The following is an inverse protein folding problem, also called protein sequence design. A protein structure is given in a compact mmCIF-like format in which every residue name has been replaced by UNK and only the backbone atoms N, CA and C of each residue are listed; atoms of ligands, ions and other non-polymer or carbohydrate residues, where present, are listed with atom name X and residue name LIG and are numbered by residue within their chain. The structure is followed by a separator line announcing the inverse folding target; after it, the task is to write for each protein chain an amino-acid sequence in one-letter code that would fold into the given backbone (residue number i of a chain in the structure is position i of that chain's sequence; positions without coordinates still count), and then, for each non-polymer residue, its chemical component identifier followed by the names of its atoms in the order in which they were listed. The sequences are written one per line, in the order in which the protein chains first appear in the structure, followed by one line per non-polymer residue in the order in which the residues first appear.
data_IF_466809261379
#
_entry.id   IF_466809261379
#
_cell.length_a   1.000
_cell.length_b   1.000
_cell.length_c   1.000
_cell.angle_alpha   90.00
_cell.angle_beta   90.00
_cell.angle_gamma   90.00
#
_symmetry.space_group_name_H-M   'P 1'
#
loop_
_entity.id
_entity.type
_entity.pdbx_description
1 polymer ?
#
# COMPACT_ATOMS: atom_id res chain seq x y z
N UNK A 1 16.57 -59.94 6.65
CA UNK A 1 16.53 -60.80 7.62
C UNK A 1 16.55 -60.34 9.27
N UNK A 2 15.79 -60.52 9.89
CA UNK A 2 15.50 -60.57 11.71
C UNK A 2 15.93 -58.94 12.25
N UNK A 3 15.33 -58.36 12.86
CA UNK A 3 14.68 -58.70 13.82
C UNK A 3 13.91 -57.85 14.23
N UNK A 4 12.45 -58.63 14.36
CA UNK A 4 11.56 -58.47 14.70
C UNK A 4 10.81 -59.19 16.38
N UNK A 5 10.82 -58.34 17.33
CA UNK A 5 9.92 -58.64 18.35
C UNK A 5 10.37 -57.68 19.64
N UNK A 6 8.94 -57.61 20.60
CA UNK A 6 8.53 -57.15 21.65
C UNK A 6 8.63 -55.67 21.62
N UNK A 7 7.32 -54.88 22.42
CA UNK A 7 6.04 -55.41 22.98
C UNK A 7 5.14 -54.79 22.85
N UNK A 8 3.61 -55.43 22.93
CA UNK A 8 2.60 -55.25 22.60
C UNK A 8 1.99 -56.15 24.27
N UNK A 9 0.87 -55.32 24.56
CA UNK A 9 0.02 -56.13 25.92
C UNK A 9 0.67 -55.68 27.33
N UNK A 10 0.15 -54.46 28.22
CA UNK A 10 -0.92 -54.44 29.72
C UNK A 10 -1.48 -53.24 29.46
N UNK A 11 -2.58 -52.79 30.05
CA UNK A 11 -3.73 -53.98 30.51
C UNK A 11 -5.40 -53.14 30.25
N UNK A 12 -6.24 -53.97 29.94
CA UNK A 12 -7.66 -52.90 29.86
C UNK A 12 -8.30 -53.14 30.89
N UNK A 13 -9.35 -52.51 30.99
CA UNK A 13 -10.71 -52.80 31.47
C UNK A 13 -10.85 -52.61 33.01
N UNK A 14 -11.67 -51.44 33.39
CA UNK A 14 -12.47 -51.54 34.24
C UNK A 14 -13.98 -50.61 34.05
N UNK A 15 -15.06 -50.65 33.70
CA UNK A 15 -16.30 -50.02 33.92
C UNK A 15 -16.98 -49.41 35.06
N UNK A 16 -17.41 -48.17 34.70
CA UNK A 16 -18.68 -47.89 35.25
C UNK A 16 -19.17 -47.00 34.84
N UNK A 17 -20.88 -47.23 34.73
CA UNK A 17 -22.04 -46.47 33.99
C UNK A 17 -22.16 -45.38 34.74
N UNK A 18 -23.19 -44.74 34.51
CA UNK A 18 -24.25 -44.20 35.02
C UNK A 18 -24.38 -42.62 34.58
N UNK A 19 -25.57 -42.40 33.61
CA UNK A 19 -26.62 -40.76 34.21
C UNK A 19 -25.96 -39.44 33.42
N UNK A 20 -26.51 -39.46 32.15
CA UNK A 20 -26.58 -38.06 31.45
C UNK A 20 -27.90 -37.23 32.71
N UNK A 21 -27.68 -36.16 32.41
CA UNK A 21 -28.90 -34.80 32.99
C UNK A 21 -29.73 -34.32 31.55
N UNK A 22 -30.96 -33.94 31.39
CA UNK A 22 -31.57 -34.20 30.28
C UNK A 22 -31.59 -32.40 29.80
N UNK A 23 -32.49 -32.35 28.56
CA UNK A 23 -32.84 -31.57 27.16
C UNK A 23 -34.00 -30.99 28.07
N UNK A 24 -33.93 -29.55 28.31
CA UNK A 24 -35.47 -28.68 28.36
C UNK A 24 -35.84 -28.24 27.18
N UNK A 25 -36.98 -28.69 26.23
CA UNK A 25 -37.83 -28.41 25.52
C UNK A 25 -38.41 -27.60 26.23
N UNK A 26 -38.53 -26.35 25.92
CA UNK A 26 -39.57 -25.11 26.63
C UNK A 26 -40.22 -24.68 25.07
N UNK A 27 -41.76 -25.05 25.07
CA UNK A 27 -43.04 -25.25 23.82
C UNK A 27 -43.76 -23.74 24.68
N UNK A 28 -44.32 -23.08 23.83
CA UNK A 28 -45.62 -22.38 23.83
C UNK A 28 -45.59 -22.09 22.90
N UNK A 29 -46.66 -22.34 21.80
CA UNK A 29 -47.90 -22.00 21.08
C UNK A 29 -48.59 -20.92 21.68
N UNK A 30 -48.94 -20.15 20.80
CA UNK A 30 -49.72 -19.71 19.51
C UNK A 30 -50.66 -18.76 19.75
N UNK A 31 -50.36 -17.76 18.58
CA UNK A 31 -51.64 -17.60 18.02
C UNK A 31 -51.59 -16.62 16.26
N UNK A 32 -52.66 -17.37 15.72
CA UNK A 32 -52.42 -17.00 14.17
C UNK A 32 -54.12 -16.16 14.37
N UNK A 33 -54.01 -15.14 13.58
CA UNK A 33 -55.30 -14.49 13.14
C UNK A 33 -54.42 -14.25 12.02
N UNK A 34 -55.69 -14.14 10.65
CA UNK A 34 -55.67 -13.87 9.63
C UNK A 34 -56.68 -13.35 8.98
N UNK A 35 -56.48 -12.11 8.54
CA UNK A 35 -57.79 -11.64 7.75
C UNK A 35 -57.02 -9.97 6.95
N UNK A 36 -56.58 -9.79 5.85
CA UNK A 36 -57.60 -10.28 4.76
C UNK A 36 -58.51 -9.02 3.69
N UNK A 37 -57.77 -8.44 2.74
CA UNK A 37 -58.35 -7.75 1.99
C UNK A 37 -58.89 -6.29 1.99
N UNK A 38 -58.07 -5.84 0.27
CA UNK A 38 -58.25 -5.29 -0.97
C UNK A 38 -58.88 -3.71 -0.74
N UNK A 39 -57.65 -2.97 -1.12
CA UNK A 39 -57.89 -1.76 -1.80
C UNK A 39 -58.78 -0.61 -2.24
N UNK A 40 -58.41 0.21 -2.85
CA UNK A 40 -58.30 1.58 -2.55
C UNK A 40 -59.87 2.82 -3.23
N UNK A 41 -59.98 4.04 -2.58
CA UNK A 41 -60.68 4.90 -3.08
C UNK A 41 -60.00 6.12 -2.77
N UNK A 42 -60.14 7.60 -4.05
CA UNK A 42 -59.27 8.88 -3.75
C UNK A 42 -60.35 9.92 -2.81
N UNK A 43 -60.22 10.95 -2.30
CA UNK A 43 -60.85 11.85 -1.79
C UNK A 43 -60.19 12.90 -1.35
N UNK A 44 -60.25 14.53 -2.54
CA UNK A 44 -59.86 15.57 -1.70
C UNK A 44 -60.18 16.24 -1.04
N UNK A 45 -58.81 17.32 -0.32
CA UNK A 45 -59.28 18.71 -0.08
C UNK A 45 -59.60 18.73 1.26
N UNK A 46 -58.87 19.71 2.03
CA UNK A 46 -59.69 21.46 2.72
C UNK A 46 -59.61 21.32 3.99
N UNK A 47 -58.49 22.39 4.17
CA UNK A 47 -58.53 23.13 5.24
C UNK A 47 -58.45 23.36 6.49
N UNK A 48 -57.13 23.50 6.91
CA UNK A 48 -57.95 24.81 8.11
C UNK A 48 -57.06 24.78 9.69
N UNK A 49 -56.34 25.56 10.23
CA UNK A 49 -55.78 25.01 11.65
C UNK A 49 -56.00 25.29 12.55
N UNK A 50 -55.53 24.71 14.01
CA UNK A 50 -55.48 24.99 15.32
C UNK A 50 -55.11 23.73 16.30
N UNK A 51 -54.23 24.37 17.52
CA UNK A 51 -53.44 25.04 17.68
C UNK A 51 -52.61 24.48 18.65
N UNK A 52 -51.37 25.16 19.12
CA UNK A 52 -49.63 24.61 20.18
C UNK A 52 -50.60 23.56 21.09
N UNK A 53 -49.96 22.66 21.42
CA UNK A 53 -49.88 21.95 22.97
C UNK A 53 -48.39 22.21 23.51
N UNK A 54 -48.27 23.04 24.04
CA UNK A 54 -46.83 23.03 25.06
C UNK A 54 -47.30 21.73 26.03
N UNK A 55 -45.75 20.74 25.88
CA UNK A 55 -45.52 19.96 26.89
C UNK A 55 -44.10 20.03 27.26
N UNK A 56 -43.98 20.23 28.45
CA UNK A 56 -42.56 19.57 29.31
C UNK A 56 -41.54 20.18 28.61
N UNK A 57 -40.36 20.97 29.88
CA UNK A 57 -39.23 20.81 29.96
C UNK A 57 -38.74 19.09 30.38
N UNK A 58 -37.96 18.79 30.14
CA UNK A 58 -37.07 17.80 30.38
C UNK A 58 -35.27 18.17 31.30
N UNK A 59 -35.71 17.99 32.30
CA UNK A 59 -33.99 18.83 32.66
C UNK A 59 -33.04 17.78 32.61
N UNK A 60 -31.93 17.99 32.23
CA UNK A 60 -30.37 17.36 31.75
C UNK A 60 -29.75 17.49 32.88
N UNK A 61 -29.51 16.33 33.87
CA UNK A 61 -28.63 16.68 34.85
C UNK A 61 -27.53 16.46 34.35
N UNK A 62 -26.89 17.47 34.70
CA UNK A 62 -25.35 17.86 34.42
C UNK A 62 -24.26 17.10 35.10
N UNK A 63 -24.06 16.07 34.86
CA UNK A 63 -22.25 15.16 35.45
C UNK A 63 -20.91 16.41 35.09
N UNK A 64 -20.57 16.85 36.01
CA UNK A 64 -19.28 17.81 35.95
C UNK A 64 -18.12 16.94 35.33
N UNK A 65 -17.26 18.35 35.06
CA UNK A 65 -16.39 18.30 34.08
C UNK A 65 -14.90 18.35 34.96
N UNK A 66 -14.47 17.41 35.43
CA UNK A 66 -13.21 17.62 36.24
C UNK A 66 -11.62 17.77 35.32
N UNK A 67 -11.52 19.13 34.90
CA UNK A 67 -10.46 19.41 34.11
C UNK A 67 -9.16 19.38 34.95
N UNK A 68 -8.40 18.35 35.39
CA UNK A 68 -6.83 18.02 35.48
C UNK A 68 -6.23 19.23 34.75
N UNK A 69 -5.27 20.05 34.86
CA UNK A 69 -4.67 21.19 34.97
C UNK A 69 -3.46 20.54 35.10
N UNK A 70 -1.93 20.07 33.89
CA UNK A 70 -0.97 20.30 34.39
C UNK A 70 -0.02 21.56 33.51
N UNK A 71 0.08 22.16 34.29
CA UNK A 71 1.46 23.18 34.00
C UNK A 71 2.85 22.33 33.89
N UNK A 72 3.81 22.69 33.62
CA UNK A 72 5.01 22.47 33.72
C UNK A 72 5.61 23.06 33.12
N UNK A 73 7.22 24.01 33.31
CA UNK A 73 7.70 24.84 32.87
C UNK A 73 8.39 24.98 32.02
N UNK A 74 8.80 25.56 30.98
CA UNK A 74 10.17 26.02 30.55
C UNK A 74 10.84 26.56 31.07
N UNK A 75 12.46 25.92 31.15
CA UNK A 75 13.69 26.66 31.55
C UNK A 75 14.61 25.37 30.77
N UNK A 76 15.88 26.21 30.06
CA UNK A 76 16.22 27.57 30.25
C UNK A 76 17.67 27.06 29.25
N UNK A 77 18.05 27.96 28.48
CA UNK A 77 19.57 28.24 27.43
C UNK A 77 20.77 28.50 28.68
N UNK A 78 21.60 27.92 28.24
CA UNK A 78 22.38 28.09 29.00
C UNK A 78 24.03 27.92 27.98
N UNK A 79 24.26 29.22 27.50
CA UNK A 79 25.35 29.94 26.16
C UNK A 79 26.20 29.28 27.13
N UNK A 80 27.49 28.73 27.10
CA UNK A 80 28.77 28.38 27.59
C UNK A 80 29.96 28.52 26.57
N UNK A 81 30.53 29.55 25.89
CA UNK A 81 31.42 30.18 25.18
C UNK A 81 32.90 29.92 25.76
N UNK A 82 33.61 29.24 25.17
CA UNK A 82 35.05 28.97 26.24
C UNK A 82 36.04 29.10 25.00
N UNK A 83 36.58 30.10 24.66
CA UNK A 83 37.69 30.91 23.64
C UNK A 83 38.75 31.41 24.75
N UNK A 84 40.02 30.53 24.75
CA UNK A 84 41.01 31.14 25.19
C UNK A 84 42.36 30.27 24.56
N UNK A 85 42.75 30.76 23.09
CA UNK A 85 44.38 31.32 22.95
C UNK A 85 45.25 30.64 24.11
N UNK A 86 46.11 30.14 23.49
CA UNK A 86 46.81 30.12 22.01
C UNK A 86 48.37 30.12 22.26
N UNK A 87 48.81 29.76 21.74
CA UNK A 87 50.48 29.83 20.78
C UNK A 87 50.90 28.94 19.57
N UNK A 88 51.56 29.34 18.60
CA UNK A 88 52.15 30.13 18.27
C UNK A 88 53.31 30.23 17.41
N UNK A 89 53.43 30.29 16.17
CA UNK A 89 54.82 30.44 14.95
C UNK A 89 54.78 29.80 14.18
N UNK A 90 55.27 30.02 13.14
CA UNK A 90 56.37 29.61 11.88
C UNK A 90 55.42 29.56 10.84
N UNK A 91 55.18 30.19 9.71
CA UNK A 91 55.85 31.27 8.85
C UNK A 91 56.67 30.53 7.59
N UNK A 92 56.44 29.99 6.51
CA UNK A 92 56.90 29.99 4.83
C UNK A 92 57.42 28.90 4.42
N UNK A 93 56.79 28.04 3.73
CA UNK A 93 57.88 27.35 2.63
C UNK A 93 57.00 26.33 2.36
N UNK A 94 56.81 26.88 1.00
CA UNK A 94 56.01 25.39 -0.46
C UNK A 94 57.20 24.48 -0.66
N UNK A 95 56.52 23.13 -0.81
CA UNK A 95 57.26 21.90 -1.96
C UNK A 95 55.92 21.14 -1.88
N UNK A 96 55.71 20.69 -3.16
CA UNK A 96 54.77 19.36 -3.42
C UNK A 96 55.59 18.22 -3.60
N UNK A 97 54.79 17.16 -2.70
CA UNK A 97 54.60 15.63 -3.75
C UNK A 97 54.37 14.74 -2.75
N UNK A 98 53.53 13.17 -2.98
CA UNK A 98 52.81 12.89 -3.34
C UNK A 98 52.95 11.50 -2.33
N UNK A 99 51.80 10.77 -1.55
CA UNK A 99 51.13 9.78 -1.12
C UNK A 99 51.29 9.43 0.14
N UNK A 100 50.21 8.73 0.60
CA UNK A 100 49.91 7.47 1.29
C UNK A 100 48.32 7.15 1.66
N UNK A 101 48.15 6.36 1.42
CA UNK A 101 46.50 5.74 1.34
C UNK A 101 46.33 4.81 2.70
N UNK A 102 45.13 5.34 2.80
CA UNK A 102 44.29 4.28 4.31
C UNK A 102 44.15 3.07 3.98
N UNK A 103 44.18 2.16 4.61
CA UNK A 103 44.70 0.60 4.68
C UNK A 103 43.34 -0.13 4.10
N UNK A 104 43.18 -1.26 3.66
CA UNK A 104 42.35 -2.16 2.91
C UNK A 104 41.39 -3.19 3.74
N UNK A 105 40.52 -3.11 3.31
CA UNK A 105 39.71 -4.29 4.26
C UNK A 105 37.82 -3.54 4.68
N UNK A 106 36.99 -4.11 3.12
CA UNK A 106 36.12 -5.21 2.73
C UNK A 106 35.08 -4.43 1.77
N UNK A 107 35.48 -4.67 1.05
CA UNK A 107 34.65 -4.40 -0.40
C UNK A 107 34.66 -5.69 -1.21
N UNK A 108 34.21 -6.72 -1.73
CA UNK A 108 34.12 -7.88 -2.46
C UNK A 108 32.89 -8.28 -2.25
N UNK A 109 31.72 -8.45 -3.76
CA UNK A 109 32.71 -8.15 -5.02
C UNK A 109 31.61 -7.97 -6.05
N UNK A 110 32.26 -7.08 -7.08
CA UNK A 110 31.97 -6.87 -8.06
C UNK A 110 33.13 -7.67 -9.18
N UNK A 111 32.92 -8.33 -9.61
CA UNK A 111 33.82 -9.30 -11.16
C UNK A 111 33.67 -9.03 -12.32
N UNK A 112 34.90 -8.84 -12.75
CA UNK A 112 35.01 -8.03 -14.32
C UNK A 112 35.54 -8.95 -15.00
N UNK A 113 34.67 -8.61 -16.57
CA UNK A 113 35.01 -9.58 -17.16
C UNK A 113 35.51 -8.84 -18.48
N UNK A 114 36.81 -8.23 -18.53
CA UNK A 114 37.28 -7.34 -19.53
C UNK A 114 38.15 -8.22 -20.65
N UNK A 115 38.31 -7.52 -22.29
CA UNK A 115 38.77 -8.40 -23.42
C UNK A 115 39.10 -7.21 -23.84
N UNK A 116 40.79 -6.60 -24.16
CA UNK A 116 41.41 -5.62 -25.00
C UNK A 116 41.03 -5.48 -26.92
N UNK A 117 40.88 -4.39 -27.09
CA UNK A 117 42.08 -3.92 -27.88
C UNK A 117 41.11 -3.44 -29.09
N UNK A 118 41.73 -1.94 -29.37
CA UNK A 118 41.96 -1.67 -30.96
C UNK A 118 41.38 0.20 -30.74
N UNK A 119 41.80 1.15 -31.14
CA UNK A 119 42.14 2.30 -31.46
C UNK A 119 41.10 3.10 -32.29
N UNK A 120 40.49 4.39 -31.89
CA UNK A 120 40.49 5.58 -32.66
C UNK A 120 39.05 5.82 -33.50
N UNK A 121 38.15 6.42 -33.56
CA UNK A 121 37.58 7.42 -33.93
C UNK A 121 36.68 8.60 -33.29
N UNK A 122 36.59 9.45 -33.02
CA UNK A 122 36.13 11.02 -32.23
C UNK A 122 34.55 10.84 -32.72
N UNK A 123 33.53 10.39 -31.90
CA UNK A 123 32.25 11.18 -32.37
C UNK A 123 31.74 11.90 -30.92
N UNK A 124 30.98 12.66 -31.43
CA UNK A 124 30.24 13.97 -31.15
C UNK A 124 29.72 13.38 -29.39
N UNK A 125 29.73 14.41 -29.02
CA UNK A 125 29.16 14.24 -27.27
C UNK A 125 28.07 14.29 -27.14
N UNK A 126 27.13 12.78 -26.98
CA UNK A 126 26.60 12.37 -26.00
C UNK A 126 26.48 12.56 -24.67
N UNK A 127 25.69 13.60 -24.81
CA UNK A 127 25.71 13.66 -23.16
C UNK A 127 24.74 12.31 -22.41
N UNK A 128 25.23 11.75 -21.94
CA UNK A 128 24.98 10.53 -21.11
C UNK A 128 24.02 11.35 -19.76
N UNK A 129 22.76 11.28 -20.51
CA UNK A 129 21.59 12.16 -19.49
C UNK A 129 21.58 10.64 -17.99
N UNK A 130 22.33 10.79 -17.15
CA UNK A 130 21.73 9.91 -16.18
C UNK A 130 20.54 9.74 -16.01
N UNK A 131 20.27 8.75 -15.73
CA UNK A 131 18.46 8.00 -15.60
C UNK A 131 18.75 7.37 -14.16
N UNK A 132 17.75 7.43 -13.64
CA UNK A 132 17.49 6.75 -12.47
C UNK A 132 15.97 5.87 -12.53
N UNK A 133 15.90 4.88 -11.87
CA UNK A 133 14.32 4.14 -12.00
C UNK A 133 13.57 4.68 -11.05
N UNK A 134 12.51 5.23 -11.82
CA UNK A 134 11.14 5.54 -10.76
C UNK A 134 9.76 5.31 -10.61
N UNK A 135 9.18 5.53 -9.68
CA UNK A 135 7.70 4.51 -10.14
C UNK A 135 6.45 5.88 -10.33
N UNK A 136 5.98 5.73 -11.53
CA UNK A 136 4.57 6.56 -11.79
C UNK A 136 3.61 6.12 -11.94
N UNK A 137 2.68 6.41 -11.61
CA UNK A 137 1.21 5.63 -12.14
C UNK A 137 0.69 6.40 -13.39
N UNK A 138 -0.04 5.16 -13.56
CA UNK A 138 -0.60 5.13 -15.10
C UNK A 138 -1.99 4.57 -15.30
N UNK A 139 -2.81 4.54 -16.22
CA UNK A 139 -4.64 3.72 -16.19
C UNK A 139 -3.87 2.30 -17.23
N UNK A 140 -3.92 1.40 -16.61
CA UNK A 140 -3.60 -0.03 -17.68
C UNK A 140 -5.44 0.07 -18.34
N UNK A 141 -5.15 -0.73 -19.24
CA UNK A 141 -6.25 -1.06 -20.61
C UNK A 141 -7.61 -1.70 -19.93
N UNK A 142 -7.56 -1.85 -18.87
CA UNK A 142 -8.65 -2.23 -17.62
C UNK A 142 -9.22 -1.56 -16.86
N UNK A 143 -8.62 0.12 -17.07
CA UNK A 143 -8.57 1.10 -16.47
C UNK A 143 -8.72 1.62 -14.66
N UNK A 144 -7.47 0.52 -14.76
CA UNK A 144 -6.82 0.28 -13.17
C UNK A 144 -5.39 1.35 -12.99
N UNK A 145 -5.77 2.02 -11.59
CA UNK A 145 -4.84 3.40 -12.14
C UNK A 145 -3.03 1.72 -10.93
N UNK A 146 -2.01 1.80 -11.89
CA UNK A 146 -1.29 1.39 -11.78
C UNK A 146 0.06 1.85 -11.56
N UNK A 147 1.10 1.51 -10.64
CA UNK A 147 2.29 1.44 -10.88
C UNK A 147 3.17 1.13 -11.83
N UNK A 148 3.99 2.08 -12.26
CA UNK A 148 5.22 1.31 -13.35
C UNK A 148 6.62 2.33 -13.20
N UNK A 149 7.79 1.48 -13.35
CA UNK A 149 8.75 2.07 -13.43
C UNK A 149 9.15 2.25 -14.46
N UNK A 150 9.71 3.50 -14.78
CA UNK A 150 10.43 4.14 -15.83
C UNK A 150 11.64 4.99 -15.51
N UNK A 151 12.27 4.74 -16.65
CA UNK A 151 13.48 5.95 -16.64
C UNK A 151 13.58 7.04 -16.43
N UNK A 152 13.88 7.94 -15.41
CA UNK A 152 13.49 9.43 -15.69
C UNK A 152 15.18 9.81 -15.38
N UNK A 153 15.48 11.30 -16.01
CA UNK A 153 16.68 11.73 -15.96
C UNK A 153 16.66 12.50 -14.67
N UNK A 154 17.86 12.35 -14.09
CA UNK A 154 18.26 13.21 -12.64
C UNK A 154 18.01 14.09 -12.33
N UNK A 155 17.46 14.87 -11.63
CA UNK A 155 16.83 16.51 -12.14
C UNK A 155 17.16 16.50 -10.40
N UNK A 156 17.17 18.07 -10.26
CA UNK A 156 16.96 18.25 -8.51
C UNK A 156 15.73 18.31 -7.97
N UNK A 157 14.46 17.85 -8.60
CA UNK A 157 13.26 17.44 -7.93
C UNK A 157 12.89 16.44 -8.94
N UNK A 158 12.93 15.07 -8.33
CA UNK A 158 12.54 14.24 -8.99
C UNK A 158 11.06 14.02 -8.21
N UNK A 159 10.62 14.49 -7.27
CA UNK A 159 9.29 14.43 -7.42
C UNK A 159 8.49 15.63 -8.34
N UNK A 160 8.86 16.14 -8.61
CA UNK A 160 8.21 17.35 -10.05
C UNK A 160 8.57 16.53 -11.48
N UNK A 161 9.36 15.99 -11.81
CA UNK A 161 9.34 14.88 -12.81
C UNK A 161 8.88 13.87 -12.45
N UNK A 162 8.80 12.98 -11.76
CA UNK A 162 7.87 12.17 -11.61
C UNK A 162 6.72 12.30 -11.78
N UNK A 163 5.62 13.57 -11.40
CA UNK A 163 4.11 13.95 -12.17
C UNK A 163 4.45 14.17 -13.36
N UNK A 164 5.05 14.67 -13.65
CA UNK A 164 5.73 15.46 -15.57
C UNK A 164 5.64 14.30 -16.66
N UNK A 165 6.13 13.03 -15.83
CA UNK A 165 5.91 11.73 -16.78
C UNK A 165 4.91 11.01 -16.66
N UNK A 166 3.99 11.50 -15.78
CA UNK A 166 2.58 11.33 -15.55
C UNK A 166 1.51 12.18 -16.68
N UNK A 167 1.60 13.03 -17.58
CA UNK A 167 1.21 13.63 -18.25
C UNK A 167 1.13 13.28 -19.35
N UNK A 168 -0.08 13.12 -20.28
CA UNK A 168 0.01 13.00 -21.46
C UNK A 168 0.06 13.73 -22.65
N UNK A 169 0.68 13.04 -23.47
CA UNK A 169 1.80 13.52 -24.50
C UNK A 169 3.10 13.94 -23.86
N UNK A 170 3.20 13.78 -22.40
CA UNK A 170 4.61 14.33 -21.94
C UNK A 170 5.62 13.16 -22.39
N UNK A 171 6.73 13.24 -21.54
CA UNK A 171 8.11 12.70 -21.71
C UNK A 171 8.17 11.46 -21.44
N UNK A 172 6.85 10.93 -20.42
CA UNK A 172 7.01 10.02 -20.10
C UNK A 172 5.94 8.52 -20.88
N UNK A 173 5.42 9.21 -21.49
CA UNK A 173 4.41 8.23 -22.64
C UNK A 173 4.73 7.23 -23.48
N UNK A 174 6.25 7.49 -24.41
CA UNK A 174 6.94 6.44 -24.73
C UNK A 174 7.51 5.61 -24.38
N UNK A 175 7.67 5.46 -22.65
CA UNK A 175 8.04 4.56 -22.04
C UNK A 175 7.17 3.63 -21.13
N UNK A 176 5.75 4.19 -21.69
CA UNK A 176 4.66 3.46 -21.31
C UNK A 176 4.57 1.81 -21.82
N UNK A 177 4.15 0.92 -21.20
CA UNK A 177 3.48 -0.57 -21.89
C UNK A 177 2.08 0.00 -22.73
N UNK A 178 2.62 -1.03 -23.39
CA UNK A 178 1.65 -1.19 -24.79
C UNK A 178 -0.26 -0.93 -24.05
N UNK A 179 -0.77 -0.03 -24.64
CA UNK A 179 -2.47 0.30 -24.07
C UNK A 179 -2.57 0.70 -22.58
N UNK A 180 -1.10 1.22 -21.95
CA UNK A 180 -1.19 2.18 -21.16
C UNK A 180 -1.21 3.93 -21.33
N UNK A 181 -2.32 4.54 -20.41
CA UNK A 181 -2.10 5.62 -21.01
C UNK A 181 -1.41 6.61 -19.56
N UNK A 182 -1.28 7.67 -19.26
CA UNK A 182 -1.06 8.54 -18.60
C UNK A 182 -2.15 9.30 -18.20
N UNK A 183 -2.20 9.50 -16.25
CA UNK A 183 -2.88 10.09 -15.92
C UNK A 183 -3.50 11.88 -15.34
N UNK A 184 -2.79 12.50 -16.16
CA UNK A 184 -2.66 14.24 -16.01
C UNK A 184 -3.17 14.40 -17.62
N UNK A 185 -3.93 15.11 -17.63
CA UNK A 185 -4.55 15.82 -18.98
C UNK A 185 -2.72 16.62 -19.82
N UNK A 186 -3.19 16.78 -20.94
CA UNK A 186 -2.00 16.77 -22.17
C UNK A 186 -1.95 18.76 -21.61
N UNK A 187 -0.82 19.28 -21.57
CA UNK A 187 -0.59 20.30 -21.95
C UNK A 187 -0.64 20.78 -19.81
N UNK A 188 -0.77 20.05 -18.94
CA UNK A 188 -0.23 20.15 -17.41
C UNK A 188 1.22 20.46 -17.51
N UNK A 189 1.20 21.47 -16.65
CA UNK A 189 2.47 22.00 -16.37
C UNK A 189 1.90 22.09 -14.29
N UNK A 190 3.38 22.16 -13.88
CA UNK A 190 3.66 21.78 -12.38
C UNK A 190 4.87 22.46 -11.74
N UNK A 191 4.34 22.91 -9.95
CA UNK A 191 5.81 23.21 -9.61
C UNK A 191 5.17 21.90 -8.30
N UNK A 192 6.43 21.79 -7.40
CA UNK A 192 6.26 20.54 -6.22
C UNK A 192 6.86 21.58 -5.11
N UNK A 193 6.26 22.06 -3.88
CA UNK A 193 7.28 22.25 -2.96
C UNK A 193 6.96 20.89 -1.73
N UNK A 194 8.00 20.74 -1.29
CA UNK A 194 7.80 19.72 0.03
C UNK A 194 8.28 20.15 1.61
N UNK A 195 7.69 20.56 2.32
CA UNK A 195 7.64 21.17 3.42
C UNK A 195 6.97 20.08 4.21
N UNK A 196 7.43 19.77 5.60
CA UNK A 196 6.82 19.06 6.76
C UNK A 196 6.11 17.84 6.28
N UNK A 197 6.27 16.80 5.69
CA UNK A 197 6.22 16.00 5.05
C UNK A 197 4.64 15.69 4.35
N UNK A 198 4.69 17.29 3.66
CA UNK A 198 3.29 17.78 2.82
C UNK A 198 3.97 18.14 1.39
N UNK A 199 3.32 17.76 0.18
CA UNK A 199 3.71 17.89 -1.37
C UNK A 199 2.37 18.78 -1.12
N UNK A 200 3.19 20.07 -1.69
CA UNK A 200 2.06 21.05 -2.46
C UNK A 200 2.55 20.99 -4.05
N UNK A 201 1.30 20.26 -4.54
CA UNK A 201 1.30 20.46 -6.02
C UNK A 201 0.58 21.72 -6.71
N UNK A 202 1.26 22.59 -7.22
CA UNK A 202 0.61 23.54 -7.91
C UNK A 202 0.72 23.43 -9.81
N UNK A 203 -0.59 23.16 -10.16
CA UNK A 203 -0.77 22.91 -11.45
C UNK A 203 -1.10 24.06 -12.14
N UNK A 204 -0.87 24.58 -13.54
CA UNK A 204 -1.70 25.38 -14.53
C UNK A 204 -3.38 25.11 -14.87
N UNK A 205 -3.94 26.08 -15.54
CA UNK A 205 -5.46 25.44 -15.92
C UNK A 205 -5.74 24.17 -16.63
N UNK A 206 -4.50 23.56 -17.33
CA UNK A 206 -4.76 22.53 -18.18
C UNK A 206 -5.14 20.98 -17.31
N UNK A 207 -4.24 21.09 -16.32
CA UNK A 207 -5.15 20.50 -15.39
C UNK A 207 -6.60 20.02 -15.54
N UNK A 208 -7.05 20.85 -15.92
CA UNK A 208 -9.28 20.80 -15.64
C UNK A 208 -9.80 20.13 -16.60
N UNK A 209 -8.50 19.27 -17.45
CA UNK A 209 -9.34 18.81 -18.65
C UNK A 209 -8.94 17.39 -18.87
N UNK A 210 -10.04 16.65 -17.42
CA UNK A 210 -10.15 15.51 -17.96
C UNK A 210 -11.96 15.00 -17.42
N UNK A 211 -12.08 14.13 -17.95
CA UNK A 211 -13.43 13.50 -17.60
C UNK A 211 -13.93 13.08 -16.17
N UNK A 212 -14.93 13.49 -16.00
CA UNK A 212 -15.49 13.39 -14.54
C UNK A 212 -14.90 12.17 -13.80
N UNK A 213 -15.63 10.97 -14.72
CA UNK A 213 -15.10 9.21 -13.84
C UNK A 213 -13.78 9.39 -13.79
N UNK A 214 -12.70 10.06 -14.42
CA UNK A 214 -11.55 10.22 -14.33
C UNK A 214 -10.86 10.82 -13.22
N UNK A 215 -11.53 11.63 -12.51
CA UNK A 215 -11.67 12.49 -11.07
C UNK A 215 -10.60 11.61 -9.89
N UNK A 216 -11.27 10.38 -9.53
CA UNK A 216 -11.24 10.07 -8.38
C UNK A 216 -9.52 9.22 -8.90
N UNK A 217 -9.20 8.43 -9.98
CA UNK A 217 -7.50 8.21 -10.22
C UNK A 217 -6.84 9.14 -10.61
N UNK A 218 -6.99 9.74 -10.76
CA UNK A 218 -6.33 11.10 -11.04
C UNK A 218 -5.28 11.64 -9.42
N UNK A 219 -6.78 11.77 -8.48
CA UNK A 219 -6.40 12.04 -7.25
C UNK A 219 -5.49 10.75 -6.46
N UNK A 220 -6.08 9.61 -7.13
CA UNK A 220 -4.88 8.66 -6.57
C UNK A 220 -3.93 8.36 -7.37
N UNK A 221 -3.77 8.94 -8.31
CA UNK A 221 -2.62 8.45 -8.78
C UNK A 221 -1.05 9.29 -8.64
N UNK A 222 -1.57 10.92 -8.88
CA UNK A 222 -0.59 11.86 -7.75
C UNK A 222 -0.26 11.43 -6.41
N UNK A 223 -1.28 10.96 -5.15
CA UNK A 223 -0.90 10.76 -3.82
C UNK A 223 -0.55 9.68 -4.12
N UNK A 224 -0.63 8.58 -4.73
CA UNK A 224 0.18 7.26 -4.98
C UNK A 224 1.72 7.87 -5.17
N UNK A 225 1.91 8.54 -6.55
CA UNK A 225 3.04 8.81 -6.72
C UNK A 225 3.81 9.92 -5.86
N UNK A 226 4.13 10.48 -5.21
CA UNK A 226 3.73 11.82 -4.20
C UNK A 226 4.42 11.20 -3.09
N UNK A 227 3.27 9.87 -2.49
CA UNK A 227 3.62 9.20 -1.34
C UNK A 227 4.22 8.14 -1.26
N UNK A 228 4.75 8.00 -2.55
CA UNK A 228 5.75 6.98 -2.79
C UNK A 228 7.77 7.41 -2.79
N UNK A 229 7.76 8.71 -2.28
CA UNK A 229 8.90 9.22 -1.37
C UNK A 229 8.72 9.52 -0.23
N UNK A 230 9.50 8.39 0.73
CA UNK A 230 10.05 8.57 2.13
C UNK A 230 10.10 10.11 3.07
N UNK A 231 10.11 11.38 1.88
CA UNK A 231 9.78 12.18 2.45
C UNK A 231 8.35 13.29 2.49
N UNK A 232 7.26 12.85 2.00
CA UNK A 232 6.00 12.75 1.83
C UNK A 232 5.06 11.61 2.22
N UNK A 233 4.23 12.24 2.78
CA UNK A 233 3.19 11.57 3.94
C UNK A 233 1.24 12.21 3.05
N UNK A 234 1.64 13.19 3.03
CA UNK A 234 0.51 13.88 2.58
C UNK A 234 0.73 15.00 1.31
N UNK A 235 -0.18 15.14 0.21
CA UNK A 235 -0.30 16.19 -0.98
C UNK A 235 -1.96 16.65 -1.06
N UNK A 236 -1.23 18.36 -0.72
CA UNK A 236 -2.12 19.14 -1.06
C UNK A 236 -2.06 20.06 -2.73
N UNK A 237 -3.49 19.79 -3.28
CA UNK A 237 -3.64 20.41 -4.74
C UNK A 237 -3.73 21.57 -5.08
N UNK A 238 -3.09 22.40 -5.75
CA UNK A 238 -3.35 24.04 -6.16
C UNK A 238 -3.62 24.30 -7.38
N UNK A 239 -4.71 24.94 -7.44
CA UNK A 239 -4.07 25.36 -9.64
C UNK A 239 -3.85 26.90 -9.68
N UNK A 240 -2.88 27.35 -10.29
CA UNK A 240 -2.29 28.82 -10.26
C UNK A 240 -2.34 29.51 -9.01
N UNK A 241 -1.65 28.75 -8.60
CA UNK A 241 -1.39 29.09 -7.11
C UNK A 241 -2.44 29.21 -5.92
N UNK A 242 -3.75 29.41 -6.35
CA UNK A 242 -5.06 29.32 -5.24
C UNK A 242 -5.07 27.57 -4.83
N UNK A 243 -5.73 27.56 -3.45
CA UNK A 243 -5.83 26.14 -2.68
C UNK A 243 -7.51 26.11 -3.41
N UNK A 244 -7.17 24.58 -3.55
CA UNK A 244 -8.61 24.28 -4.05
C UNK A 244 -9.32 23.28 -2.64
N UNK A 245 -10.66 23.66 -2.76
CA UNK A 245 -11.51 22.95 -1.53
C UNK A 245 -11.73 21.29 -2.17
N UNK A 246 -12.40 21.56 -3.45
CA UNK A 246 -12.73 20.37 -4.19
C UNK A 246 -12.19 20.28 -5.45
N UNK A 247 -12.09 19.48 -6.85
CA UNK A 247 -11.33 18.69 -7.53
C UNK A 247 -12.51 19.81 -8.76
N UNK A 248 -11.85 19.76 -9.32
CA UNK A 248 -12.32 21.28 -10.55
C UNK A 248 -13.53 20.61 -11.05
N UNK A 249 -13.92 19.35 -11.82
CA UNK A 249 -14.80 18.53 -12.49
C UNK A 249 -15.76 18.12 -12.11
N UNK A 250 -15.50 16.73 -11.17
CA UNK A 250 -17.06 16.52 -10.51
C UNK A 250 -16.99 16.75 -9.62
N UNK A 251 -16.18 17.21 -8.58
CA UNK A 251 -16.54 18.04 -7.42
C UNK A 251 -16.14 17.25 -6.00
N UNK A 252 -15.50 16.73 -6.06
CA UNK A 252 -14.94 15.73 -5.42
C UNK A 252 -14.00 16.79 -3.83
N UNK A 253 -14.76 16.55 -2.95
CA UNK A 253 -14.19 17.28 -2.06
C UNK A 253 -12.55 17.14 -1.29
N UNK A 254 -11.88 17.81 -0.90
CA UNK A 254 -10.49 18.34 -0.70
C UNK A 254 -10.50 18.87 0.85
N UNK A 255 -11.29 18.45 2.00
CA UNK A 255 -11.60 18.79 3.31
C UNK A 255 -10.22 18.73 3.85
N UNK A 256 -9.26 17.59 3.72
CA UNK A 256 -8.16 17.56 4.05
C UNK A 256 -6.84 17.14 3.12
N UNK A 257 -5.93 17.27 3.43
CA UNK A 257 -4.23 16.66 2.57
C UNK A 257 -4.24 15.62 2.02
N UNK A 258 -4.47 15.37 0.63
CA UNK A 258 -4.73 13.19 0.49
C UNK A 258 -3.63 12.75 1.01
N UNK A 259 -3.88 11.51 1.15
CA UNK A 259 -2.65 10.34 1.81
C UNK A 259 -3.37 9.49 1.44
N UNK A 260 -2.12 8.45 1.25
CA UNK A 260 -2.51 6.99 1.18
C UNK A 260 -4.34 6.38 1.65
N UNK A 261 -4.72 6.83 2.73
CA UNK A 261 -5.95 6.35 3.30
C UNK A 261 -7.32 6.47 2.22
N UNK A 262 -6.99 7.33 0.96
CA UNK A 262 -8.09 7.57 -0.34
C UNK A 262 -8.54 5.65 -0.89
N UNK A 263 -6.92 5.60 -0.73
CA UNK A 263 -6.96 3.66 -0.97
C UNK A 263 -6.36 4.27 -2.80
N UNK A 264 -6.60 2.98 -3.67
CA UNK A 264 -6.21 3.03 -5.08
C UNK A 264 -6.95 1.87 -5.53
N UNK A 265 -7.83 2.45 -6.61
CA UNK A 265 -8.83 1.19 -7.07
C UNK A 265 -9.72 0.74 -6.87
N UNK A 266 -10.20 1.13 -5.92
CA UNK A 266 -11.30 1.06 -4.28
C UNK A 266 -12.20 -0.39 -5.09
N UNK A 267 -12.19 -0.65 -3.99
CA UNK A 267 -13.54 -2.07 -4.10
C UNK A 267 -14.07 -2.25 -2.99
N UNK A 268 -15.46 -2.08 -3.23
CA UNK A 268 -16.71 -1.48 -2.00
C UNK A 268 -17.17 -2.95 -2.11
N UNK A 269 -17.20 -4.04 -1.14
CA UNK A 269 -17.98 -5.34 -0.95
C UNK A 269 -19.23 -4.87 -0.97
N UNK A 270 -20.07 -5.93 -0.93
CA UNK A 270 -21.53 -5.86 -0.43
C UNK A 270 -22.13 -6.01 0.77
N UNK A 271 -22.86 -4.89 1.25
CA UNK A 271 -23.18 -5.02 2.13
C UNK A 271 -22.11 -4.39 3.83
N UNK A 272 -20.92 -3.83 2.75
CA UNK A 272 -19.96 -2.88 3.86
C UNK A 272 -20.56 -1.59 3.96
N UNK A 273 -20.52 -1.15 4.57
CA UNK A 273 -20.34 0.65 5.41
C UNK A 273 -19.14 1.50 5.30
N UNK A 274 -18.83 2.27 4.31
CA UNK A 274 -17.51 2.61 4.29
C UNK A 274 -17.31 3.50 6.26
N UNK A 275 -18.30 3.88 6.53
CA UNK A 275 -18.19 4.48 8.46
C UNK A 275 -17.78 3.47 9.52
N UNK A 276 -17.73 1.90 9.10
CA UNK A 276 -17.56 0.58 9.85
C UNK A 276 -16.30 -0.06 9.01
N UNK A 277 -15.70 0.21 8.08
CA UNK A 277 -14.41 -0.52 7.70
C UNK A 277 -13.49 0.01 8.09
N UNK A 278 -12.98 -1.01 7.31
CA UNK A 278 -10.72 -0.95 7.84
C UNK A 278 -10.60 -0.84 6.22
N UNK A 279 -10.29 -0.37 5.35
CA UNK A 279 -9.21 0.03 4.06
C UNK A 279 -8.09 -0.82 4.22
N UNK A 280 -8.23 -1.93 3.25
CA UNK A 280 -6.75 -2.21 3.21
C UNK A 280 -6.48 -3.14 1.54
N UNK A 281 -5.22 -2.61 1.08
CA UNK A 281 -4.85 -2.54 -0.61
C UNK A 281 -4.00 -3.75 -0.83
N UNK A 282 -4.75 -4.57 -1.53
CA UNK A 282 -4.52 -6.10 -1.62
C UNK A 282 -2.93 -5.71 -3.21
N UNK A 283 -2.19 -6.30 -3.64
CA UNK A 283 -2.01 -6.47 -4.86
C UNK A 283 -2.02 -7.83 -5.17
N UNK A 284 -2.86 -7.58 -6.78
CA UNK A 284 -3.08 -9.00 -7.23
C UNK A 284 -2.39 -8.99 -8.47
N UNK A 285 -2.38 -9.68 -9.44
CA UNK A 285 -1.75 -9.48 -10.85
C UNK A 285 -2.81 -9.17 -11.42
N UNK A 286 -2.20 -8.78 -13.11
CA UNK A 286 -2.97 -8.64 -14.91
C UNK A 286 -1.70 -8.90 -15.27
N UNK A 287 -2.73 -9.29 -16.67
CA UNK A 287 -1.80 -9.66 -17.89
C UNK A 287 -1.97 -8.93 -18.87
N UNK A 288 -0.59 -8.62 -19.57
CA UNK A 288 -0.90 -7.56 -20.92
C UNK A 288 -1.81 -8.92 -22.16
N UNK A 289 -1.05 -8.51 -23.27
CA UNK A 289 -1.60 -9.45 -24.77
C UNK A 289 -0.48 -10.00 -24.81
N UNK A 290 1.08 -9.79 -24.42
CA UNK A 290 1.72 -10.62 -24.14
C UNK A 290 2.55 -11.38 -23.31
N UNK A 291 1.46 -11.72 -22.35
CA UNK A 291 2.39 -12.36 -21.42
C UNK A 291 2.44 -11.72 -20.20
N UNK A 292 2.90 -10.34 -20.20
CA UNK A 292 3.68 -9.87 -19.20
C UNK A 292 2.58 -9.33 -18.14
N UNK A 293 3.38 -9.92 -16.87
CA UNK A 293 2.58 -9.65 -15.62
C UNK A 293 3.04 -8.69 -14.70
N UNK A 294 2.35 -7.75 -13.80
CA UNK A 294 2.21 -6.75 -13.27
C UNK A 294 1.27 -6.72 -12.42
N UNK A 295 1.55 -6.22 -10.90
CA UNK A 295 1.08 -5.93 -9.86
C UNK A 295 -0.18 -4.98 -9.87
N UNK A 296 -1.31 -4.72 -9.29
CA UNK A 296 -2.07 -3.85 -9.35
C UNK A 296 -2.57 -3.87 -7.66
N UNK A 297 -2.34 -2.75 -7.24
CA UNK A 297 -2.85 -2.02 -6.31
C UNK A 297 -4.72 -2.14 -6.26
N UNK A 298 -5.39 -3.42 -4.99
CA UNK A 298 -6.66 -2.33 -4.71
C UNK A 298 -6.97 -2.62 -3.61
N UNK A 299 -7.42 -1.77 -3.37
CA UNK A 299 -8.33 -1.09 -2.05
C UNK A 299 -9.22 -1.71 -1.75
N UNK A 300 -9.85 -2.53 -0.56
CA UNK A 300 -11.00 -3.35 -0.41
C UNK A 300 -11.35 -2.55 0.96
N UNK A 301 -12.49 -2.33 1.26
CA UNK A 301 -13.43 -1.86 2.80
C UNK A 301 -13.54 -3.61 3.19
N UNK A 302 -13.08 -3.67 4.69
CA UNK A 302 -13.24 -4.85 5.30
C UNK A 302 -13.90 -4.81 6.63
N UNK A 303 -14.53 -5.38 6.55
CA UNK A 303 -15.37 -5.27 8.51
C UNK A 303 -14.71 -4.60 9.13
N UNK A 304 -14.90 -3.84 10.10
CA UNK A 304 -13.25 -2.94 10.90
C UNK A 304 -12.83 -3.67 11.72
N UNK A 305 -11.51 -4.08 11.33
CA UNK A 305 -10.55 -4.73 12.74
C UNK A 305 -9.52 -4.08 13.44
N UNK A 306 -9.00 -4.57 14.09
CA UNK A 306 -7.56 -4.22 14.59
C UNK A 306 -6.35 -4.92 13.94
N UNK A 307 -6.72 -6.04 13.44
CA UNK A 307 -5.55 -7.36 13.15
C UNK A 307 -5.78 -6.91 11.57
N UNK A 308 -5.20 -5.87 10.84
CA UNK A 308 -5.11 -5.71 9.58
C UNK A 308 -4.32 -6.28 8.92
N UNK A 309 -2.97 -7.11 9.44
CA UNK A 309 -2.35 -7.95 8.95
C UNK A 309 -2.57 -9.51 8.34
N UNK A 310 -3.51 -9.97 9.45
CA UNK A 310 -4.73 -11.02 8.75
C UNK A 310 -6.06 -10.63 8.35
N UNK A 311 -6.26 -9.69 8.36
CA UNK A 311 -7.46 -9.19 7.13
C UNK A 311 -7.05 -9.33 5.82
N UNK A 312 -5.51 -8.39 5.47
CA UNK A 312 -4.75 -8.55 4.56
C UNK A 312 -4.96 -9.86 3.61
N UNK A 313 -4.30 -10.74 4.31
CA UNK A 313 -4.22 -12.74 4.10
C UNK A 313 -5.64 -13.04 4.12
N UNK A 314 -6.21 -12.87 4.89
CA UNK A 314 -8.03 -13.55 4.43
C UNK A 314 -8.49 -12.74 3.09
N UNK A 315 -7.90 -11.91 2.67
CA UNK A 315 -8.23 -10.85 1.19
C UNK A 315 -7.98 -11.17 0.49
N UNK A 316 -6.06 -11.51 0.37
CA UNK A 316 -5.64 -12.08 -0.55
C UNK A 316 -6.25 -13.68 -1.25
N UNK A 317 -6.41 -14.46 0.05
CA UNK A 317 -6.84 -15.78 -0.04
C UNK A 317 -7.75 -15.69 -1.09
N UNK A 318 -8.80 -14.67 -1.02
CA UNK A 318 -10.22 -15.10 -1.38
C UNK A 318 -9.81 -14.81 -2.78
N UNK A 319 -8.90 -13.58 -3.25
CA UNK A 319 -8.66 -13.42 -4.76
C UNK A 319 -9.25 -12.32 -5.05
N UNK A 320 -8.92 -11.98 -6.41
CA UNK A 320 -9.53 -10.52 -7.15
C UNK A 320 -10.98 -10.68 -7.91
N UNK A 321 -11.25 -9.72 -7.86
CA UNK A 321 -12.91 -9.62 -8.55
C UNK A 321 -12.00 -10.07 -10.30
N UNK A 322 -12.38 -10.91 -10.38
CA UNK A 322 -12.00 -11.86 -11.85
C UNK A 322 -12.77 -11.22 -13.57
N UNK A 323 -13.54 -10.76 -12.71
CA UNK A 323 -14.72 -10.21 -13.63
C UNK A 323 -14.28 -8.82 -14.42
N UNK A 324 -13.56 -8.21 -14.02
CA UNK A 324 -12.34 -6.61 -14.24
C UNK A 324 -11.45 -7.37 -15.16
N UNK A 325 -10.71 -8.54 -14.77
CA UNK A 325 -9.37 -9.36 -15.97
C UNK A 325 -7.87 -9.37 -14.33
N UNK A 326 -8.49 -9.09 -13.21
CA UNK A 326 -7.35 -9.50 -12.29
C UNK A 326 -7.39 -10.91 -11.93
N UNK A 327 -6.36 -11.24 -11.80
CA UNK A 327 -6.07 -12.74 -11.59
C UNK A 327 -5.50 -12.70 -10.15
N UNK A 328 -5.68 -13.96 -9.51
CA UNK A 328 -5.60 -14.64 -8.17
C UNK A 328 -3.94 -14.84 -8.07
N UNK A 329 -2.78 -14.80 -7.03
CA UNK A 329 -1.73 -14.64 -7.13
C UNK A 329 -1.28 -16.00 -5.80
N UNK A 330 -2.56 -16.25 -5.23
CA UNK A 330 -2.22 -18.05 -4.61
C UNK A 330 -2.99 -18.50 -4.91
N UNK A 331 -2.96 -20.14 -4.91
CA UNK A 331 -4.00 -21.44 -5.24
C UNK A 331 -5.07 -21.07 -4.52
N UNK A 332 -6.05 -21.64 -4.79
CA UNK A 332 -7.54 -21.90 -3.91
C UNK A 332 -7.35 -22.94 -2.93
N UNK A 333 -6.27 -23.60 -2.99
CA UNK A 333 -5.79 -24.55 -1.87
C UNK A 333 -5.00 -23.64 -0.40
N UNK A 334 -4.94 -22.33 -0.54
CA UNK A 334 -3.70 -22.60 0.08
C UNK A 334 -4.17 -21.52 0.96
N UNK A 335 -3.52 -22.01 2.36
CA UNK A 335 -3.93 -21.77 3.39
C UNK A 335 -2.83 -21.18 4.78
N UNK A 336 -2.85 -20.32 5.25
CA UNK A 336 -2.39 -19.45 5.99
C UNK A 336 -2.49 -19.63 7.22
N UNK A 337 -1.35 -20.77 8.08
CA UNK A 337 -1.55 -21.00 9.64
C UNK A 337 -1.44 -20.22 10.81
N UNK A 338 -0.58 -18.32 10.47
CA UNK A 338 -0.44 -17.91 11.18
C UNK A 338 0.38 -16.64 10.60
N UNK A 339 -0.36 -15.19 10.99
CA UNK A 339 0.80 -13.76 10.96
C UNK A 339 0.97 -13.29 11.93
N UNK A 340 2.35 -12.87 12.29
CA UNK A 340 3.15 -12.52 13.45
C UNK A 340 3.80 -11.37 13.05
N UNK A 341 3.86 -10.35 14.08
CA UNK A 341 4.79 -9.44 14.19
C UNK A 341 5.70 -10.08 14.73
N UNK A 342 7.08 -10.55 14.51
CA UNK A 342 8.46 -11.30 15.03
C UNK A 342 9.68 -10.26 15.36
N UNK A 343 9.15 -8.90 14.89
CA UNK A 343 10.22 -7.80 15.87
C UNK A 343 9.03 -6.02 15.20
N UNK A 344 9.97 -5.45 15.67
CA UNK A 344 9.55 -4.06 15.23
C UNK A 344 9.50 -3.77 13.40
N UNK A 345 10.22 -4.56 12.99
CA UNK A 345 10.16 -4.28 11.45
C UNK A 345 10.01 -5.48 10.79
N UNK A 346 9.77 -5.99 11.24
CA UNK A 346 9.40 -7.69 10.62
C UNK A 346 8.63 -8.63 10.96
N UNK A 347 7.48 -8.77 10.22
CA UNK A 347 6.24 -9.66 9.52
C UNK A 347 6.30 -10.70 9.63
N UNK A 348 5.79 -11.96 9.67
CA UNK A 348 6.28 -13.68 9.23
C UNK A 348 4.86 -13.71 9.19
N UNK A 349 4.73 -14.49 7.96
CA UNK A 349 3.42 -15.27 7.93
C UNK A 349 4.18 -16.72 7.07
N UNK A 350 3.16 -17.71 7.69
CA UNK A 350 3.32 -18.86 8.14
C UNK A 350 2.34 -19.74 7.36
N UNK A 351 2.22 -20.50 6.38
CA UNK A 351 1.41 -21.30 5.35
C UNK A 351 1.86 -22.86 5.77
N UNK A 352 0.58 -23.48 5.40
CA UNK A 352 0.40 -24.70 4.86
C UNK A 352 1.32 -24.89 3.73
N UNK A 353 1.66 -26.61 3.58
CA UNK A 353 2.31 -27.37 2.61
C UNK A 353 1.25 -26.96 1.64
N UNK A 354 0.08 -26.80 1.40
CA UNK A 354 -0.71 -26.31 0.48
C UNK A 354 -0.65 -25.21 -0.39
N UNK A 355 0.19 -23.87 0.29
CA UNK A 355 0.78 -23.35 -0.84
C UNK A 355 1.51 -24.03 -2.04
N UNK A 356 2.21 -24.91 -1.69
CA UNK A 356 3.38 -25.72 -2.66
C UNK A 356 3.01 -26.07 -3.96
N UNK A 357 3.28 -26.47 -5.24
CA UNK A 357 3.69 -27.23 -6.20
C UNK A 357 3.30 -28.92 -6.29
N UNK A 358 3.21 -29.33 -6.97
CA UNK A 358 3.91 -30.65 -6.76
C UNK A 358 5.19 -31.19 -6.96
N UNK A 359 6.15 -30.03 -7.48
CA UNK A 359 7.30 -29.79 -7.10
C UNK A 359 7.88 -29.11 -6.16
N UNK A 360 7.11 -29.12 -4.83
CA UNK A 360 7.42 -28.23 -3.75
C UNK A 360 7.83 -26.69 -4.36
N UNK A 361 7.28 -26.08 -4.83
CA UNK A 361 7.58 -24.61 -5.79
C UNK A 361 6.33 -23.61 -4.94
N UNK A 362 6.57 -22.87 -4.18
CA UNK A 362 5.97 -21.63 -4.12
C UNK A 362 4.90 -20.68 -5.16
N UNK A 363 4.30 -20.14 -5.06
CA UNK A 363 4.39 -19.15 -6.66
C UNK A 363 4.73 -17.81 -6.28
N UNK A 364 5.87 -17.82 -7.29
CA UNK A 364 6.50 -16.67 -7.67
C UNK A 364 5.88 -15.28 -7.29
N UNK A 365 5.09 -15.11 -7.52
CA UNK A 365 4.04 -13.95 -7.96
C UNK A 365 3.37 -13.86 -6.91
N UNK A 366 2.85 -14.96 -6.14
CA UNK A 366 2.44 -15.16 -4.83
C UNK A 366 2.74 -14.51 -3.72
N UNK A 367 3.97 -14.84 -3.14
CA UNK A 367 4.84 -14.65 -2.48
C UNK A 367 5.41 -12.91 -2.34
N UNK A 368 5.26 -12.83 -3.75
CA UNK A 368 5.54 -11.08 -4.22
C UNK A 368 4.46 -10.39 -3.87
N UNK A 369 3.15 -10.76 -4.56
CA UNK A 369 1.78 -9.93 -4.01
C UNK A 369 1.74 -9.97 -2.17
N UNK A 370 2.04 -10.94 -1.56
CA UNK A 370 2.06 -11.07 0.15
C UNK A 370 3.11 -9.83 0.83
N UNK A 371 4.39 -9.66 0.00
CA UNK A 371 5.14 -8.84 0.26
C UNK A 371 4.58 -7.41 -0.01
N UNK A 372 4.24 -7.61 -0.66
CA UNK A 372 3.94 -5.83 -1.29
C UNK A 372 2.42 -5.29 -0.38
N UNK A 373 1.65 -6.26 -0.39
CA UNK A 373 0.04 -6.38 0.49
C UNK A 373 0.18 -6.40 1.97
N UNK A 374 1.37 -6.41 2.39
CA UNK A 374 1.84 -6.57 3.96
C UNK A 374 2.63 -5.09 4.37
N UNK A 375 3.37 -5.11 3.72
CA UNK A 375 4.04 -3.89 3.53
C UNK A 375 3.22 -2.53 3.67
N UNK A 376 2.29 -3.05 2.52
CA UNK A 376 1.86 -1.40 2.25
C UNK A 376 0.32 -1.16 3.37
N UNK A 377 0.20 -2.10 4.38
CA UNK A 377 -0.78 -2.06 4.98
C UNK A 377 -0.48 -2.00 6.71
N UNK A 378 0.88 -2.05 7.36
CA UNK A 378 1.37 -2.66 8.27
C UNK A 378 2.99 -1.41 8.26
N UNK A 379 3.28 -1.40 9.32
CA UNK A 379 4.15 -0.84 9.88
C UNK A 379 5.53 -1.10 9.12
N UNK A 380 5.73 -2.58 9.12
CA UNK A 380 6.54 -3.65 8.83
C UNK A 380 7.35 -3.65 7.42
N UNK A 381 8.70 -3.18 7.20
CA UNK A 381 10.07 -3.31 6.62
C UNK A 381 10.00 -4.03 5.92
N UNK A 382 10.10 -5.28 6.35
CA UNK A 382 9.96 -6.89 5.78
C UNK A 382 9.28 -7.66 6.17
N UNK A 383 9.02 -8.94 5.49
CA UNK A 383 8.12 -10.23 5.01
C UNK A 383 8.97 -11.14 5.48
N UNK A 384 8.65 -12.23 6.42
CA UNK A 384 9.05 -13.45 6.66
C UNK A 384 8.26 -13.93 5.87
N UNK A 385 8.89 -15.16 4.86
CA UNK A 385 7.50 -16.13 4.67
C UNK A 385 8.11 -17.54 5.03
N UNK A 386 7.30 -18.81 5.55
CA UNK A 386 7.57 -19.53 6.07
C UNK A 386 6.97 -20.42 5.80
N UNK A 387 6.73 -21.95 5.18
CA UNK A 387 5.77 -23.18 5.28
C UNK A 387 5.81 -24.20 6.28
N UNK A 388 4.78 -24.14 7.09
CA UNK A 388 4.90 -25.67 8.04
C UNK A 388 6.06 -25.02 9.46
N UNK A 389 6.42 -23.64 9.49
CA UNK A 389 7.53 -23.14 10.28
C UNK A 389 9.10 -23.46 9.64
N UNK A 390 9.28 -24.11 8.02
CA UNK A 390 10.53 -23.81 8.01
C UNK A 390 10.60 -22.62 6.62
N UNK A 391 11.96 -21.85 7.06
CA UNK A 391 11.83 -20.68 6.63
C UNK A 391 12.43 -20.86 4.95
N UNK A 392 12.98 -22.15 4.66
CA UNK A 392 13.44 -22.21 3.07
C UNK A 392 12.52 -22.28 2.75
N UNK A 393 11.87 -21.67 1.60
CA UNK A 393 10.75 -21.44 0.50
C UNK A 393 11.30 -21.76 -0.90
N UNK A 394 11.46 -22.54 -1.73
CA UNK A 394 11.30 -22.11 -3.03
C UNK A 394 10.37 -21.94 -3.82
N UNK A 395 11.27 -21.05 -4.60
CA UNK A 395 9.59 -20.27 -5.60
C UNK A 395 9.81 -21.15 -7.23
N UNK A 396 8.49 -21.22 -7.99
CA UNK A 396 8.81 -21.85 -9.15
C UNK A 396 9.65 -20.69 -10.08
N UNK A 397 9.69 -19.05 -10.01
CA UNK A 397 10.99 -18.80 -10.35
C UNK A 397 12.80 -19.17 -10.10
N UNK A 398 12.68 -20.63 -9.21
CA UNK A 398 13.62 -21.08 -8.84
C UNK A 398 14.82 -20.11 -7.85
N UNK A 399 13.86 -18.87 -7.24
CA UNK A 399 14.24 -18.59 -6.04
C UNK A 399 14.56 -19.10 -4.86
N UNK A 400 14.69 -18.61 -3.88
CA UNK A 400 14.49 -19.09 -2.52
C UNK A 400 14.38 -17.96 -1.19
N UNK A 401 13.42 -18.03 -0.98
CA UNK A 401 13.41 -17.26 0.30
C UNK A 401 13.79 -18.06 1.65
N UNK A 402 14.61 -17.03 2.30
CA UNK A 402 15.40 -17.88 3.47
C UNK A 402 15.35 -17.03 4.68
N UNK A 403 15.17 -15.48 4.30
CA UNK A 403 15.50 -14.20 5.39
C UNK A 403 14.68 -13.70 4.74
N UNK A 404 13.70 -12.85 6.07
CA UNK A 404 12.56 -11.50 5.97
C UNK A 404 13.24 -10.55 4.50
N UNK A 405 12.26 -10.32 3.51
CA UNK A 405 12.39 -9.95 2.20
C UNK A 405 11.79 -8.60 2.38
N UNK A 406 12.68 -7.37 1.76
CA UNK A 406 11.86 -5.91 1.99
C UNK A 406 11.08 -5.58 0.83
N UNK A 407 10.29 -4.72 0.73
CA UNK A 407 9.35 -4.37 -0.48
C UNK A 407 10.37 -4.11 -1.50
N UNK A 408 10.17 -4.54 -2.77
CA UNK A 408 10.98 -3.97 -3.54
C UNK A 408 10.71 -2.28 -4.37
N UNK A 409 11.97 -2.00 -4.69
CA UNK A 409 11.82 -0.36 -4.90
C UNK A 409 11.54 -0.30 -5.78
N UNK A 410 11.07 -1.06 -6.77
CA UNK A 410 10.59 -0.63 -8.05
C UNK A 410 9.48 -1.41 -8.46
N UNK A 411 8.31 -1.03 -8.28
CA UNK A 411 7.07 -2.12 -8.65
C UNK A 411 6.69 -1.88 -10.28
N UNK A 412 6.60 -2.78 -10.95
CA UNK A 412 6.87 -3.37 -12.33
C UNK A 412 7.80 -2.56 -13.24
N UNK A 413 8.79 -3.55 -13.23
CA UNK A 413 10.23 -2.39 -13.02
C UNK A 413 10.47 -2.61 -14.88
N UNK A 414 9.93 -3.10 -15.45
CA UNK A 414 9.96 -3.63 -16.75
C UNK A 414 8.96 -3.52 -18.04
N UNK A 415 8.58 -2.26 -17.87
CA UNK A 415 7.65 -1.53 -18.53
C UNK A 415 7.59 -1.98 -20.08
N UNK A 416 8.22 -2.36 -20.70
CA UNK A 416 8.66 -2.93 -22.04
C UNK A 416 8.29 -4.49 -22.41
N UNK A 417 8.62 -5.23 -21.35
CA UNK A 417 7.92 -6.55 -20.97
C UNK A 417 6.23 -6.60 -20.20
N UNK A 418 5.65 -5.57 -20.27
CA UNK A 418 4.65 -5.31 -19.55
C UNK A 418 3.65 -5.06 -21.87
#
# INVERSE_FOLDING_TARGET
MEQAWKLSRFFGQLGHKVREPPVYIGVRRTNVIRTGRKHPEEGAAGGGPRPYRTFAQGTYEQEGMELRKVRWLQAAAMTGAIAILGTGCSLWGTESQSIDAPPPGTETAMETGTGTGGTGAADAGAKTSQTAKMTVYAKDPKGFVVPVSLDLPKTQSVAKTTLEYMVAKGPGESQLPAGFASLLPEGTTLTVDIKDKLATVNFNQAFKKYDAKEERKIMEGITWAMTGFSTVEQVKIKINGQELKEMPVARTPLDEPLSRKIGINLEKQEGVDYGQSTPVTLYFTNATAQNGKYYVPVTRLVKRTDDVAKAVMDELLKGPNTSKGLQPVLNASAKVLDVKKTSDTVLTVNFSDQLLDENKKAPADGLQSVILSLTENTNAAKVQITVNGSPKVETSDSQTYSQPVSRPLHLNPNPEKL
#
